data_IF_338570781753
#
_entry.id   IF_338570781753
#
_cell.length_a   1.000
_cell.length_b   1.000
_cell.length_c   1.000
_cell.angle_alpha   90.00
_cell.angle_beta   90.00
_cell.angle_gamma   90.00
#
_symmetry.space_group_name_H-M   'P 1'
#
loop_
_entity.id
_entity.type
_entity.pdbx_description
1 polymer ?
#
# COMPACT_ATOMS: atom_id res chain seq x y z
N UNK A 1 -5.45 -8.78 17.48
CA UNK A 1 -5.62 -10.34 16.86
C UNK A 1 -6.86 -10.01 16.49
N UNK A 2 -6.72 -9.90 14.82
CA UNK A 2 -7.75 -9.19 13.71
C UNK A 2 -9.02 -9.80 13.27
N UNK A 3 -9.00 -11.08 14.17
CA UNK A 3 -9.91 -12.18 14.01
C UNK A 3 -11.40 -12.19 13.81
N UNK A 4 -12.46 -10.64 13.95
CA UNK A 4 -13.59 -10.08 14.44
C UNK A 4 -13.58 -8.73 13.52
N UNK A 5 -13.39 -8.25 12.62
CA UNK A 5 -13.78 -7.17 12.09
C UNK A 5 -14.43 -7.55 10.97
N UNK A 6 -15.90 -7.21 10.90
CA UNK A 6 -16.62 -6.42 9.74
C UNK A 6 -16.37 -5.26 9.36
N UNK A 7 -16.39 -4.53 8.33
CA UNK A 7 -16.10 -3.73 7.69
C UNK A 7 -16.96 -2.38 7.69
N UNK A 8 -16.80 -1.37 7.85
CA UNK A 8 -17.25 0.08 7.64
C UNK A 8 -16.66 1.14 7.95
N UNK A 9 -17.06 2.22 7.90
CA UNK A 9 -15.99 3.34 7.07
C UNK A 9 -15.63 4.53 8.34
N UNK A 10 -15.31 5.37 7.67
CA UNK A 10 -14.37 6.89 8.46
C UNK A 10 -13.75 7.27 9.80
N UNK A 11 -12.44 7.73 9.96
CA UNK A 11 -11.86 8.66 8.89
C UNK A 11 -10.63 9.59 9.40
N UNK A 12 -9.46 9.66 8.53
CA UNK A 12 -8.40 10.87 8.81
C UNK A 12 -7.33 10.94 9.78
N UNK A 13 -6.49 11.43 9.17
CA UNK A 13 -5.09 11.91 9.84
C UNK A 13 -3.48 11.75 9.66
N UNK A 14 -2.81 13.03 9.20
CA UNK A 14 -1.53 12.62 8.19
C UNK A 14 -0.39 12.68 9.33
N UNK A 15 0.90 12.59 8.51
CA UNK A 15 2.17 13.57 8.15
C UNK A 15 3.68 12.41 8.08
N UNK A 16 4.17 12.92 7.19
CA UNK A 16 5.75 12.63 6.14
C UNK A 16 6.46 11.54 6.23
N UNK A 17 6.53 10.77 5.06
CA UNK A 17 7.58 9.39 4.94
C UNK A 17 8.77 9.33 5.40
N UNK A 18 9.26 8.68 6.15
CA UNK A 18 10.53 8.33 6.81
C UNK A 18 10.97 7.36 6.26
N UNK A 19 12.46 7.05 5.95
CA UNK A 19 13.25 5.81 5.77
C UNK A 19 12.92 4.40 6.39
N UNK A 20 11.98 4.66 7.53
CA UNK A 20 11.57 3.72 8.45
C UNK A 20 10.24 3.16 8.08
N UNK A 21 9.57 3.69 7.01
CA UNK A 21 7.85 2.97 6.96
C UNK A 21 8.52 2.01 6.26
N UNK A 22 7.44 0.47 7.08
CA UNK A 22 7.83 -0.74 6.83
C UNK A 22 7.07 -0.82 5.32
N UNK A 23 5.51 -0.15 5.67
CA UNK A 23 5.13 -0.61 4.22
C UNK A 23 3.79 1.03 3.90
N UNK A 24 4.11 1.28 2.84
CA UNK A 24 3.40 2.48 1.97
C UNK A 24 3.02 2.35 0.54
N UNK A 25 1.18 3.18 0.37
CA UNK A 25 0.82 3.11 -0.64
C UNK A 25 0.58 4.67 -1.00
N UNK A 26 1.67 4.75 -2.15
CA UNK A 26 1.21 6.21 -3.12
C UNK A 26 0.03 6.09 -4.39
N UNK A 27 -0.87 6.99 -4.13
CA UNK A 27 -1.31 7.28 -5.29
C UNK A 27 -1.45 8.57 -6.20
N UNK A 28 -1.10 8.61 -6.84
CA UNK A 28 -0.51 9.52 -8.05
C UNK A 28 -1.62 9.44 -9.07
N UNK A 29 -1.72 11.21 -9.87
CA UNK A 29 -2.12 11.60 -11.14
C UNK A 29 -0.75 10.99 -12.23
N UNK A 30 -0.47 10.71 -13.03
CA UNK A 30 0.41 10.49 -14.12
C UNK A 30 0.28 11.97 -15.06
N UNK A 31 1.11 12.26 -15.96
CA UNK A 31 1.29 13.52 -16.88
C UNK A 31 0.15 13.23 -18.08
N UNK A 32 -0.85 11.87 -18.55
CA UNK A 32 -0.86 11.36 -19.31
C UNK A 32 -2.41 11.46 -18.59
N UNK A 33 -3.00 11.59 -17.51
CA UNK A 33 -4.32 10.96 -16.43
C UNK A 33 -4.24 10.05 -16.19
N UNK A 34 -3.38 8.99 -16.64
CA UNK A 34 -3.57 7.58 -15.78
C UNK A 34 -3.29 7.86 -14.05
N UNK A 35 -4.00 7.90 -13.39
CA UNK A 35 -3.77 6.89 -12.00
C UNK A 35 -3.39 5.60 -12.10
N UNK A 36 -2.46 5.77 -10.57
CA UNK A 36 -1.47 4.51 -10.26
C UNK A 36 -1.69 4.85 -8.59
N UNK A 37 -1.46 3.34 -8.21
CA UNK A 37 -1.46 2.80 -6.86
C UNK A 37 0.00 1.63 -7.08
N UNK A 38 0.96 2.81 -6.05
CA UNK A 38 2.46 1.90 -5.88
C UNK A 38 2.45 1.71 -4.32
N UNK A 39 2.59 0.74 -4.21
CA UNK A 39 2.85 -0.16 -2.85
C UNK A 39 3.91 -0.38 -3.02
N UNK A 40 4.77 0.23 -1.44
CA UNK A 40 6.37 -0.18 -0.85
C UNK A 40 6.13 -0.82 -0.04
N UNK A 41 7.12 -1.95 0.09
CA UNK A 41 7.47 -2.90 1.03
C UNK A 41 8.89 -2.52 1.38
N UNK A 42 9.26 -2.22 2.76
CA UNK A 42 10.88 -2.44 3.17
C UNK A 42 11.50 -3.64 2.71
N UNK A 43 13.03 -3.66 3.07
CA UNK A 43 13.55 -4.66 2.91
C UNK A 43 13.12 -5.21 4.12
N UNK A 44 12.86 -4.97 5.54
CA UNK A 44 12.55 -5.80 6.82
C UNK A 44 11.18 -6.65 6.60
N UNK A 45 10.28 -5.85 5.64
CA UNK A 45 8.77 -6.09 5.80
C UNK A 45 8.71 -7.21 4.91
N UNK A 46 9.73 -7.48 3.78
CA UNK A 46 10.02 -8.61 2.94
C UNK A 46 10.34 -9.90 3.39
N UNK A 47 11.37 -9.68 4.75
CA UNK A 47 11.72 -10.78 5.46
C UNK A 47 11.02 -11.08 6.47
N UNK A 48 10.22 -9.82 7.33
CA UNK A 48 9.42 -10.61 8.06
C UNK A 48 8.39 -11.59 7.50
N UNK A 49 8.06 -11.43 6.14
CA UNK A 49 6.84 -11.73 5.38
C UNK A 49 7.42 -13.24 4.75
N UNK A 50 8.74 -13.67 4.89
CA UNK A 50 9.80 -14.36 3.58
C UNK A 50 9.23 -14.75 2.06
N UNK A 51 9.24 -13.24 1.79
CA UNK A 51 8.86 -12.91 0.65
C UNK A 51 9.79 -12.14 -0.11
N UNK A 52 10.39 -12.76 -1.37
CA UNK A 52 11.46 -12.39 -2.71
C UNK A 52 11.28 -11.50 -3.62
N UNK A 53 12.13 -10.90 -4.14
CA UNK A 53 11.35 -10.35 -5.40
C UNK A 53 11.23 -11.28 -6.79
N UNK A 54 10.21 -11.28 -7.01
CA UNK A 54 9.41 -11.71 -7.88
C UNK A 54 7.96 -12.93 -8.00
N UNK A 55 8.06 -12.86 -6.49
CA UNK A 55 6.97 -13.18 -5.85
C UNK A 55 5.87 -12.56 -6.16
N UNK A 56 4.78 -13.13 -5.88
CA UNK A 56 3.36 -12.66 -6.77
C UNK A 56 2.40 -12.28 -5.39
N UNK A 57 1.92 -11.09 -5.44
CA UNK A 57 0.70 -10.78 -4.74
C UNK A 57 -0.60 -10.29 -4.52
N UNK A 58 -1.47 -10.49 -4.14
CA UNK A 58 -2.52 -9.85 -4.19
C UNK A 58 -2.73 -8.56 -3.20
N UNK A 59 -3.39 -7.46 -3.57
CA UNK A 59 -4.13 -6.30 -2.68
C UNK A 59 -5.57 -6.44 -2.54
N UNK A 60 -5.58 -6.74 -1.19
CA UNK A 60 -6.97 -7.10 -0.55
C UNK A 60 -7.26 -5.51 0.22
N UNK A 61 -8.24 -4.98 -0.03
CA UNK A 61 -8.88 -3.92 0.97
C UNK A 61 -10.03 -4.55 2.18
N UNK A 62 -9.98 -4.28 3.24
CA UNK A 62 -11.71 -4.13 3.61
C UNK A 62 -12.43 -3.25 2.87
N UNK A 63 -13.72 -3.50 2.99
CA UNK A 63 -14.91 -2.98 2.74
C UNK A 63 -14.99 -1.37 2.88
N UNK A 64 -14.64 -0.77 3.87
CA UNK A 64 -14.06 0.92 4.09
C UNK A 64 -12.87 1.11 3.72
N UNK A 65 -12.56 0.10 3.10
CA UNK A 65 -11.02 0.61 2.47
C UNK A 65 -9.67 1.48 3.58
N UNK A 66 -10.02 1.32 5.14
CA UNK A 66 -9.52 1.80 5.98
C UNK A 66 -8.11 0.56 6.53
N UNK A 67 -7.82 -0.54 6.31
CA UNK A 67 -7.21 -1.89 6.32
C UNK A 67 -6.97 -2.19 4.74
N UNK A 68 -5.52 -2.33 4.69
CA UNK A 68 -4.93 -3.10 2.86
C UNK A 68 -4.35 -4.19 4.00
N UNK A 69 -4.54 -5.40 3.15
CA UNK A 69 -3.86 -6.99 3.50
C UNK A 69 -3.11 -7.47 1.64
N UNK A 70 -2.03 -7.48 1.90
CA UNK A 70 -0.91 -7.87 0.96
C UNK A 70 -0.23 -9.48 1.20
N UNK A 71 -0.80 -10.24 0.52
CA UNK A 71 -0.90 -11.46 0.51
C UNK A 71 -0.05 -11.83 -0.72
N UNK A 72 0.63 -12.95 -0.13
CA UNK A 72 1.82 -14.04 -1.12
C UNK A 72 0.56 -14.83 -1.86
N UNK A 73 0.65 -15.00 -2.96
CA UNK A 73 -0.25 -16.27 -3.95
C UNK A 73 0.29 -16.78 -4.67
N UNK A 74 0.51 -17.79 -5.11
CA UNK A 74 1.06 -19.04 -5.78
C UNK A 74 1.22 -18.61 -7.78
N UNK A 75 -0.19 -18.12 -8.24
CA UNK A 75 -0.47 -18.00 -8.96
C UNK A 75 -1.62 -16.58 -9.15
N UNK A 76 -1.79 -15.91 -10.79
CA UNK A 76 -2.53 -14.81 -10.58
C UNK A 76 -1.61 -13.78 -9.68
N UNK A 77 -2.47 -12.64 -9.27
CA UNK A 77 -1.99 -11.44 -8.65
C UNK A 77 -0.86 -10.59 -9.32
N UNK A 78 0.26 -9.64 -8.63
CA UNK A 78 0.86 -8.72 -9.09
C UNK A 78 2.53 -9.11 -8.43
N UNK A 79 3.22 -8.84 -9.84
CA UNK A 79 5.01 -9.23 -9.35
C UNK A 79 5.44 -8.25 -8.35
N UNK A 80 5.96 -8.98 -7.44
CA UNK A 80 6.59 -8.19 -6.58
C UNK A 80 8.45 -7.13 -7.29
N UNK A 81 8.20 -6.26 -7.68
CA UNK A 81 9.60 -5.48 -8.34
C UNK A 81 10.27 -5.25 -7.21
N UNK A 82 11.84 -4.78 -7.74
CA UNK A 82 12.89 -4.06 -7.21
C UNK A 82 12.66 -2.82 -6.99
N UNK A 83 12.52 -1.83 -6.04
CA UNK A 83 12.56 0.00 -6.05
C UNK A 83 14.32 0.28 -6.94
N UNK A 84 15.14 -0.17 -6.53
CA UNK A 84 16.44 0.00 -7.19
C UNK A 84 16.77 -1.27 -8.01
N UNK A 85 16.84 -1.38 -8.75
CA UNK A 85 17.61 -2.41 -9.37
C UNK A 85 19.18 -2.89 -8.76
N UNK A 86 19.35 -3.93 -8.78
CA UNK A 86 21.15 -4.79 -8.69
C UNK A 86 21.31 -4.31 -6.75
N UNK A 87 20.39 -4.04 -5.96
CA UNK A 87 20.53 -3.51 -4.64
C UNK A 87 19.92 -4.41 -3.97
N UNK A 88 20.28 -5.26 -3.66
CA UNK A 88 19.64 -6.25 -2.71
C UNK A 88 18.66 -5.88 -1.42
N UNK A 89 19.03 -4.64 -0.94
CA UNK A 89 18.61 -3.61 0.78
C UNK A 89 17.70 -2.95 -0.52
N UNK A 90 16.78 -3.55 -1.35
CA UNK A 90 16.24 -2.24 -2.07
C UNK A 90 14.34 -2.58 -1.25
N UNK A 91 14.11 -1.74 -1.40
CA UNK A 91 12.19 -1.55 -0.90
C UNK A 91 11.70 -2.29 -2.05
N UNK A 92 11.07 -3.35 -1.93
CA UNK A 92 10.08 -3.74 -3.28
C UNK A 92 8.70 -3.47 -3.30
N UNK A 93 8.80 -2.96 -4.95
CA UNK A 93 7.59 -2.37 -5.58
C UNK A 93 6.55 -3.25 -6.19
N UNK A 94 5.19 -3.27 -5.40
CA UNK A 94 3.87 -3.31 -6.67
C UNK A 94 3.79 -1.71 -7.42
N UNK A 95 3.02 -2.19 -8.42
CA UNK A 95 2.50 -1.06 -9.06
C UNK A 95 1.13 -1.07 -9.94
N UNK A 96 -0.30 -0.73 -9.77
CA UNK A 96 -1.20 -0.89 -10.44
C UNK A 96 -2.22 0.18 -10.57
N UNK A 97 -2.80 0.21 -11.77
CA UNK A 97 -3.23 1.45 -12.83
C UNK A 97 -4.24 1.22 -11.43
N UNK A 98 -4.81 2.61 -10.76
CA UNK A 98 -6.10 2.70 -10.18
C UNK A 98 -7.15 2.47 -11.07
N UNK A 99 -8.23 2.18 -10.87
CA UNK A 99 -9.83 2.11 -11.18
C UNK A 99 -10.67 1.87 -10.16
N UNK A 100 -11.69 3.23 -10.42
CA UNK A 100 -12.19 3.31 -9.21
C UNK A 100 -13.18 2.24 -8.56
N UNK A 101 -14.03 0.98 -9.21
CA UNK A 101 -15.06 0.17 -9.08
C UNK A 101 -13.84 -0.80 -8.00
N UNK A 102 -12.57 -0.76 -8.32
CA UNK A 102 -11.45 -2.11 -7.76
C UNK A 102 -10.77 -1.50 -6.81
N UNK A 103 -10.22 -0.16 -6.60
CA UNK A 103 -9.51 0.39 -6.25
C UNK A 103 -10.06 1.43 -5.06
N UNK A 104 -9.41 1.90 -3.60
CA UNK A 104 -10.22 2.52 -3.11
C UNK A 104 -9.38 3.96 -3.73
N UNK A 105 -10.39 5.55 -3.90
CA UNK A 105 -9.71 6.00 -4.37
C UNK A 105 -9.11 6.99 -3.10
N UNK A 106 -7.75 6.19 -2.75
CA UNK A 106 -7.17 7.37 -1.74
C UNK A 106 -6.58 8.61 -2.10
N UNK A 107 -7.15 9.42 -3.46
CA UNK A 107 -6.68 10.45 -3.71
C UNK A 107 -7.81 11.62 -3.13
N UNK A 108 -8.66 10.97 -3.57
CA UNK A 108 -9.77 11.84 -3.12
C UNK A 108 -10.23 11.86 -1.57
N UNK A 109 -9.84 11.06 -1.06
CA UNK A 109 -9.62 10.98 0.88
C UNK A 109 -8.66 11.57 1.34
N UNK A 110 -7.66 11.88 0.16
CA UNK A 110 -6.40 12.93 0.98
C UNK A 110 -7.18 14.49 0.81
N UNK A 111 -7.18 15.22 2.28
CA UNK A 111 -7.96 16.40 2.71
C UNK A 111 -7.33 17.61 2.16
N UNK A 112 -6.16 17.13 1.64
CA UNK A 112 -5.44 18.67 1.41
C UNK A 112 -5.09 18.94 -0.38
N UNK A 113 -5.72 17.44 -1.39
CA UNK A 113 -5.65 17.79 -2.81
C UNK A 113 -6.27 19.09 -3.16
N UNK A 114 -5.00 20.46 -3.95
CA UNK A 114 -5.53 21.52 -4.47
C UNK A 114 -5.81 21.34 -5.80
N UNK A 115 -5.29 20.12 -6.60
CA UNK A 115 -5.22 19.77 -7.84
C UNK A 115 -5.20 18.55 -8.33
N UNK A 116 -6.61 17.93 -8.43
CA UNK A 116 -6.34 16.09 -8.33
C UNK A 116 -5.77 15.70 -9.72
N UNK A 117 -5.39 16.54 -10.87
CA UNK A 117 -4.50 16.08 -11.66
C UNK A 117 -2.67 15.91 -11.77
N UNK A 118 -2.29 16.64 -10.76
CA UNK A 118 -1.34 16.39 -9.94
C UNK A 118 -0.68 16.09 -8.84
N UNK A 119 -1.74 15.93 -7.99
CA UNK A 119 -1.63 16.23 -6.38
C UNK A 119 -1.22 14.10 -6.77
N UNK A 120 -0.53 14.12 -5.69
CA UNK A 120 -0.71 12.53 -5.11
C UNK A 120 -1.00 12.44 -3.63
N UNK A 121 -0.91 11.57 -3.09
CA UNK A 121 -1.32 11.14 -1.77
C UNK A 121 -0.17 10.03 -1.40
N UNK A 122 -0.02 9.99 0.10
CA UNK A 122 0.53 9.39 0.34
C UNK A 122 0.46 8.45 1.60
N UNK A 123 -0.24 6.44 1.97
CA UNK A 123 -0.56 5.81 2.81
C UNK A 123 0.71 5.41 3.70
N UNK A 124 0.37 4.85 4.67
CA UNK A 124 1.56 4.10 5.75
C UNK A 124 0.53 3.50 6.37
N UNK A 125 1.28 2.32 7.18
CA UNK A 125 0.53 1.78 8.36
C UNK A 125 0.31 2.79 9.26
N UNK A 126 -1.03 2.58 10.50
CA UNK A 126 -0.68 3.52 11.69
C UNK A 126 -0.38 2.70 12.94
N UNK A 127 0.15 3.46 13.61
CA UNK A 127 1.26 3.16 14.34
C UNK A 127 0.59 1.64 15.49
N UNK A 128 1.30 0.99 15.17
CA UNK A 128 0.79 -0.32 16.33
C UNK A 128 -0.52 -1.03 15.54
N UNK A 129 -0.88 -0.79 14.15
CA UNK A 129 -1.64 -1.40 13.62
C UNK A 129 -1.14 -2.20 12.55
N UNK A 130 -0.29 -2.83 12.49
CA UNK A 130 0.42 -4.15 11.44
C UNK A 130 0.58 -5.05 12.08
N UNK A 131 -0.03 -5.90 11.61
CA UNK A 131 0.45 -7.61 12.00
C UNK A 131 0.87 -8.05 10.80
N UNK A 132 1.88 -9.11 10.91
CA UNK A 132 2.53 -9.65 10.36
C UNK A 132 2.32 -11.29 11.08
N UNK A 133 1.82 -12.01 9.15
CA UNK A 133 1.71 -13.47 9.05
C UNK A 133 2.67 -13.72 8.32
N UNK A 134 3.15 -15.21 7.83
CA UNK A 134 3.71 -15.91 6.51
C UNK A 134 3.56 -15.24 5.38
N UNK A 135 3.82 -15.00 4.49
CA UNK A 135 3.35 -14.30 3.15
C UNK A 135 2.06 -13.39 3.39
N UNK A 136 1.91 -12.87 4.40
CA UNK A 136 0.58 -12.31 4.69
C UNK A 136 0.87 -10.34 5.66
N UNK A 137 0.87 -9.50 5.11
CA UNK A 137 0.73 -8.42 5.28
C UNK A 137 -0.56 -7.58 5.90
N UNK A 138 -0.86 -7.17 7.03
CA UNK A 138 -2.06 -6.26 7.09
C UNK A 138 -1.80 -5.38 7.83
N UNK A 139 -2.61 -4.09 7.54
CA UNK A 139 -2.44 -3.47 8.21
C UNK A 139 -3.22 -1.79 8.37
N UNK A 140 -3.66 -1.24 9.05
CA UNK A 140 -4.38 -0.16 9.11
C UNK A 140 -3.49 1.00 8.13
N UNK A 141 -4.89 1.45 6.90
CA UNK A 141 -4.01 2.59 6.39
C UNK A 141 -4.43 4.32 7.73
N UNK A 142 -2.81 4.85 6.90
CA UNK A 142 -2.47 6.08 8.09
C UNK A 142 -2.50 6.92 6.63
N UNK A 143 -2.79 8.03 6.23
CA UNK A 143 -2.39 9.29 5.93
C UNK A 143 -0.65 9.45 5.91
N UNK A 144 -0.01 10.41 5.28
CA UNK A 144 1.16 10.63 5.76
C UNK A 144 1.42 11.94 4.90
N UNK A 145 1.82 12.99 5.13
CA UNK A 145 1.57 14.24 4.19
C UNK A 145 2.87 14.28 3.81
#
# INVERSE_FOLDING_TARGET
MFDSIDFESVTIGSRRSSANEQVTITHLTKKNGTQEHIYRLSRDTLDKLGLVYGDRVDILYSKDQSVCRIQKVEKGGLKLGQQVKDNENSAALVRVVFRPDTHPDLLSKAKNIRNPERDKCKYGFKDNRIEYKEGCLTFELKLVD
#
